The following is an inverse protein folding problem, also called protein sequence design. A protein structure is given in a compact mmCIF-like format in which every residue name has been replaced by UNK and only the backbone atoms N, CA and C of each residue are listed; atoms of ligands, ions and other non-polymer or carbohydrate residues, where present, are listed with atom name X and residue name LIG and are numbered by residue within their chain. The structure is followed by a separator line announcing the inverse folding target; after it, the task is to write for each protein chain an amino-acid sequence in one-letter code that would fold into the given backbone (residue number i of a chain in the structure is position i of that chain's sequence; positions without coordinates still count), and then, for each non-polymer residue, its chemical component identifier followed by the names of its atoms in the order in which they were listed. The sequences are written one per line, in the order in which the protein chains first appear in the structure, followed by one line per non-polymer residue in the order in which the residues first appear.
data_IF_691706126562
#
_entry.id   IF_691706126562
#
_cell.length_a   1.000
_cell.length_b   1.000
_cell.length_c   1.000
_cell.angle_alpha   90.00
_cell.angle_beta   90.00
_cell.angle_gamma   90.00
#
_symmetry.space_group_name_H-M   'P 1'
#
loop_
_entity.id
_entity.type
_entity.pdbx_description
1 polymer ?
#
# COMPACT_ATOMS: atom_id res chain seq x y z
N UNK A 1 9.05 -4.82 16.25
CA UNK A 1 8.18 -5.43 17.13
C UNK A 1 7.58 -5.74 16.11
N UNK A 2 7.00 -7.48 16.15
CA UNK A 2 6.69 -8.49 15.33
C UNK A 2 5.23 -8.09 15.03
N UNK A 3 4.57 -8.36 16.22
CA UNK A 3 3.03 -8.50 16.77
C UNK A 3 1.51 -7.56 16.48
N UNK A 4 2.05 -6.36 15.87
CA UNK A 4 1.23 -5.17 15.47
C UNK A 4 0.50 -5.38 16.35
N UNK A 5 -1.48 -4.18 16.28
CA UNK A 5 -2.58 -4.87 16.99
C UNK A 5 -3.08 -5.78 16.23
N UNK A 6 -2.98 -6.78 15.40
CA UNK A 6 -3.69 -7.97 15.12
C UNK A 6 -5.03 -7.81 14.60
N UNK A 7 -5.23 -6.74 14.06
CA UNK A 7 -6.22 -6.23 13.38
C UNK A 7 -6.26 -6.77 11.81
N UNK A 8 -5.63 -6.65 10.98
CA UNK A 8 -5.48 -6.84 9.41
C UNK A 8 -3.98 -8.04 9.52
N UNK A 9 -3.81 -8.74 8.73
CA UNK A 9 -3.00 -9.57 7.77
C UNK A 9 -1.86 -8.65 7.13
N UNK A 10 -0.81 -9.14 7.28
CA UNK A 10 0.48 -8.54 6.32
C UNK A 10 1.35 -6.62 7.58
N UNK A 11 1.06 -6.10 6.60
CA UNK A 11 1.98 -4.96 6.12
C UNK A 11 1.52 -3.74 6.00
N UNK A 12 2.14 -3.04 6.71
CA UNK A 12 1.54 -1.27 5.86
C UNK A 12 2.81 -0.28 5.72
N UNK A 13 2.71 0.22 4.46
CA UNK A 13 4.16 1.28 4.33
C UNK A 13 2.74 2.63 3.80
N UNK A 14 2.87 3.48 4.41
CA UNK A 14 2.43 4.94 4.26
C UNK A 14 3.64 5.90 3.31
N UNK A 15 2.71 6.82 2.68
CA UNK A 15 4.23 7.85 2.21
C UNK A 15 4.74 7.01 1.14
N UNK A 16 4.15 6.08 0.50
CA UNK A 16 5.05 5.14 -0.38
C UNK A 16 5.76 6.03 -1.78
N UNK A 17 5.06 7.30 -1.53
CA UNK A 17 6.25 8.19 -2.63
C UNK A 17 6.87 9.58 -2.06
N UNK A 18 6.73 9.30 -0.48
CA UNK A 18 6.99 10.68 0.02
C UNK A 18 9.24 10.61 0.14
N UNK A 19 9.64 9.53 -0.37
CA UNK A 19 11.09 9.93 -0.30
C UNK A 19 11.53 8.99 -0.67
N UNK A 20 12.46 9.26 -1.71
CA UNK A 20 13.31 8.54 -2.50
C UNK A 20 13.74 7.33 -2.36
N UNK A 21 14.55 7.04 -1.13
CA UNK A 21 14.50 5.15 -0.60
C UNK A 21 13.16 4.78 0.07
N UNK A 22 12.41 5.47 -0.08
CA UNK A 22 10.99 4.51 0.73
C UNK A 22 10.22 3.40 -0.34
N UNK A 23 10.99 3.47 -1.65
CA UNK A 23 10.44 2.33 -2.41
C UNK A 23 11.50 1.17 -2.40
N UNK A 24 12.73 1.35 -2.56
CA UNK A 24 13.58 0.70 -2.60
C UNK A 24 13.93 -0.02 -1.40
N UNK A 25 14.18 0.39 -0.24
CA UNK A 25 14.01 0.05 1.16
C UNK A 25 12.92 -1.14 1.33
N UNK A 26 11.80 -0.70 1.27
CA UNK A 26 10.54 -1.90 1.05
C UNK A 26 10.89 -3.17 0.09
N UNK A 27 11.49 -2.84 -0.94
CA UNK A 27 11.36 -4.01 -1.66
C UNK A 27 12.70 -4.69 -1.25
N UNK A 28 13.99 -3.63 -0.65
CA UNK A 28 14.67 -4.86 -0.20
C UNK A 28 13.99 -5.67 1.07
N UNK A 29 13.41 -4.94 2.23
CA UNK A 29 13.14 -5.91 3.23
C UNK A 29 12.59 -7.03 3.03
N UNK A 30 11.32 -6.70 1.56
CA UNK A 30 10.36 -7.64 1.68
C UNK A 30 11.14 -9.04 0.23
N UNK A 31 12.00 -8.86 0.21
CA UNK A 31 13.25 -9.76 -0.49
C UNK A 31 13.83 -10.65 0.70
N UNK A 32 14.55 -9.53 1.22
CA UNK A 32 14.75 -10.64 2.54
C UNK A 32 14.01 -11.32 3.52
N UNK A 33 12.27 -11.17 3.15
CA UNK A 33 11.35 -12.26 3.97
C UNK A 33 10.47 -11.28 4.77
N UNK A 34 10.58 -10.11 4.72
CA UNK A 34 9.41 -9.49 4.93
C UNK A 34 8.00 -9.54 4.40
N UNK A 35 6.83 -9.72 6.07
CA UNK A 35 5.57 -9.47 5.02
C UNK A 35 5.14 -8.99 3.88
N UNK A 36 4.24 -9.48 3.07
CA UNK A 36 3.41 -8.65 2.09
C UNK A 36 2.94 -7.37 2.63
N UNK A 37 3.64 -6.23 1.96
CA UNK A 37 2.80 -4.93 2.59
C UNK A 37 1.57 -3.92 1.36
N UNK A 38 0.82 -3.59 1.96
CA UNK A 38 -0.09 -2.42 1.55
C UNK A 38 0.71 -1.36 1.76
N UNK A 39 0.90 -0.54 0.38
CA UNK A 39 1.29 0.86 0.56
C UNK A 39 0.77 1.72 -0.19
N UNK A 40 0.55 2.56 0.24
CA UNK A 40 -0.30 4.14 -0.19
C UNK A 40 0.70 5.48 -0.35
N UNK A 41 0.51 5.68 -1.54
CA UNK A 41 1.03 7.35 -1.59
C UNK A 41 0.41 8.16 -0.85
N UNK A 42 0.76 9.51 -0.85
CA UNK A 42 0.61 10.65 -0.03
C UNK A 42 -0.98 11.02 -0.63
N UNK A 43 -1.63 10.94 0.50
CA UNK A 43 -3.12 11.31 0.18
C UNK A 43 -3.84 9.48 -0.42
N UNK A 44 -3.55 8.60 -0.71
CA UNK A 44 -3.86 6.90 -0.83
C UNK A 44 -4.52 7.11 0.34
N UNK A 45 -5.53 6.15 0.22
CA UNK A 45 -5.83 5.01 1.51
C UNK A 45 -6.65 3.95 0.92
N UNK A 46 -6.76 3.00 2.14
CA UNK A 46 -7.08 1.77 1.93
C UNK A 46 -8.50 1.85 3.22
N UNK A 47 -9.58 1.52 2.19
CA UNK A 47 -10.65 1.22 3.53
C UNK A 47 -10.97 0.11 3.10
N UNK A 48 -11.35 -0.68 4.61
CA UNK A 48 -11.23 -1.92 5.39
C UNK A 48 -12.79 -2.00 5.59
N UNK A 49 -13.59 -2.73 5.11
CA UNK A 49 -15.09 -3.47 6.08
C UNK A 49 -14.59 -4.86 6.73
N UNK A 50 -14.31 -4.88 8.17
CA UNK A 50 -13.65 -5.62 8.63
C UNK A 50 -12.55 -5.78 8.58
N UNK A 51 -12.35 -7.46 7.90
CA UNK A 51 -10.73 -7.54 7.28
C UNK A 51 -10.60 -7.76 6.08
N UNK A 52 -11.67 -7.07 5.37
CA UNK A 52 -11.64 -7.19 3.89
C UNK A 52 -11.46 -5.94 3.31
N UNK A 53 -10.62 -5.81 2.65
CA UNK A 53 -10.36 -4.34 1.67
C UNK A 53 -11.35 -4.54 0.97
N UNK A 54 -12.44 -3.17 0.98
CA UNK A 54 -13.18 -2.89 0.05
C UNK A 54 -12.91 -1.89 -1.05
N UNK A 55 -12.05 -1.25 -0.77
CA UNK A 55 -11.66 -0.27 -1.99
C UNK A 55 -9.94 0.52 -1.50
N UNK A 56 -9.66 0.97 -2.76
CA UNK A 56 -8.69 2.23 -2.51
C UNK A 56 -9.03 3.64 -3.19
N UNK A 57 -8.78 4.63 -2.10
CA UNK A 57 -8.89 5.42 -2.45
C UNK A 57 -8.43 6.96 -2.24
N UNK A 58 -8.35 7.84 -3.10
CA UNK A 58 -7.45 9.22 -2.73
C UNK A 58 -8.11 10.16 -2.94
N UNK A 59 -7.18 11.17 -1.96
CA UNK A 59 -7.13 12.69 -2.25
C UNK A 59 -6.73 13.34 -3.32
N UNK A 60 -5.74 13.42 -3.95
CA UNK A 60 -5.47 13.27 -4.79
C UNK A 60 -5.19 12.51 -6.29
N UNK A 61 -5.41 13.23 -6.92
CA UNK A 61 -5.79 12.58 -8.58
C UNK A 61 -4.68 11.68 -9.27
N UNK A 62 -3.50 11.54 -8.77
CA UNK A 62 -2.18 11.12 -8.57
C UNK A 62 -1.92 9.93 -8.06
N UNK A 63 -2.49 10.27 -6.51
CA UNK A 63 -1.94 9.09 -5.65
C UNK A 63 -2.66 7.80 -5.54
N UNK A 64 -1.99 6.33 -5.46
CA UNK A 64 -2.24 5.34 -5.38
C UNK A 64 -1.93 4.73 -4.79
N UNK A 65 -2.32 3.51 -4.63
CA UNK A 65 -2.73 2.13 -4.11
C UNK A 65 -1.77 1.40 -4.09
N UNK A 66 -0.94 0.30 -3.43
CA UNK A 66 -0.45 -0.60 -4.16
C UNK A 66 -0.09 -1.70 -3.00
N UNK A 67 0.16 -2.90 -3.86
CA UNK A 67 0.12 -4.59 -3.12
C UNK A 67 1.83 -4.58 -3.79
N UNK A 68 2.53 -4.67 -2.29
CA UNK A 68 4.38 -5.06 -3.07
C UNK A 68 4.70 -6.44 -2.23
N UNK A 69 5.03 -7.34 -2.65
CA UNK A 69 5.01 -8.86 -2.13
C UNK A 69 6.15 -9.81 -2.87
N UNK A 70 6.66 -10.62 -2.78
CA UNK A 70 8.00 -11.14 -3.39
C UNK A 70 7.01 -12.20 -4.05
N UNK A 71 7.21 -12.35 -5.45
CA UNK A 71 6.87 -13.74 -6.63
C UNK A 71 7.81 -14.42 -6.98
N UNK A 72 8.04 -15.40 -6.73
CA UNK A 72 9.47 -16.10 -7.14
C UNK A 72 10.90 -15.04 -6.24
N UNK A 73 11.67 -14.90 -7.32
CA UNK A 73 12.78 -14.05 -6.85
C UNK A 73 12.95 -12.59 -6.79
N UNK A 74 11.56 -12.14 -7.77
CA UNK A 74 11.40 -10.63 -7.65
C UNK A 74 10.27 -9.97 -6.59
N UNK A 75 10.64 -8.91 -6.57
CA UNK A 75 9.40 -8.01 -5.74
C UNK A 75 8.78 -7.57 -6.56
N UNK A 76 7.63 -7.68 -6.54
CA UNK A 76 6.47 -6.71 -7.79
C UNK A 76 5.99 -5.51 -6.76
N UNK A 77 5.70 -4.62 -7.30
CA UNK A 77 4.96 -3.48 -6.97
C UNK A 77 3.38 -3.79 -7.68
N UNK A 78 2.09 -4.80 -7.26
CA UNK A 78 1.07 -4.35 -8.36
C UNK A 78 0.26 -2.98 -8.10
N UNK A 79 -0.38 -1.92 -8.54
CA UNK A 79 -1.00 -0.92 -8.41
C UNK A 79 -2.58 -1.93 -7.80
N UNK A 80 -3.55 -1.36 -7.37
CA UNK A 80 -4.26 -1.48 -6.74
C UNK A 80 -5.54 -0.28 -7.17
N UNK A 81 -6.49 -0.86 -7.90
CA UNK A 81 -7.52 0.31 -8.03
C UNK A 81 -7.37 1.31 -6.88
N UNK A 82 -7.51 2.73 -7.49
CA UNK A 82 -7.67 3.86 -7.20
C UNK A 82 -8.65 4.76 -7.40
N UNK A 83 -9.76 5.25 -6.43
CA UNK A 83 -10.79 5.94 -6.82
C UNK A 83 -10.32 7.16 -6.14
N UNK A 84 -10.48 8.34 -6.50
CA UNK A 84 -10.30 9.67 -6.66
C UNK A 84 -11.46 10.12 -6.21
N UNK A 85 -11.43 10.66 -4.78
CA UNK A 85 -12.98 11.29 -4.26
C UNK A 85 -13.37 12.92 -4.51
N UNK A 86 -12.14 13.31 -5.01
CA UNK A 86 -12.23 15.45 -5.36
C UNK A 86 -12.81 15.59 -6.56
N UNK A 87 -13.56 14.43 -7.13
CA UNK A 87 -14.53 14.80 -8.56
C UNK A 87 -16.08 15.02 -7.76
N UNK A 88 -16.28 16.13 -7.57
CA UNK A 88 -17.79 16.79 -7.13
C UNK A 88 -18.76 16.03 -8.13
N UNK A 89 -19.31 14.83 -8.07
CA UNK A 89 -20.41 14.96 -9.26
C UNK A 89 -21.29 16.23 -10.03
N UNK A 90 -21.53 16.25 -10.96
CA UNK A 90 -21.95 17.25 -12.03
C UNK A 90 -23.40 17.63 -10.92
#
# INVERSE_FOLDING_TARGET
LHDGLGLLRGAACPHFDGEADRRPALRRLIGHGFPPTLAADDGAAFHFVGRRLHECVSSRSQARCFRVERRGRAVLETPIATRFLGARGA
#
